data_IF_057584554212
#
_entry.id   IF_057584554212
#
_cell.length_a   1.000
_cell.length_b   1.000
_cell.length_c   1.000
_cell.angle_alpha   90.00
_cell.angle_beta   90.00
_cell.angle_gamma   90.00
#
_symmetry.space_group_name_H-M   'P 1'
#
loop_
_entity.id
_entity.type
_entity.pdbx_description
1 polymer ?
#
# COMPACT_ATOMS: atom_id res chain seq x y z
N UNK A 1 10.07 -13.43 18.98
CA UNK A 1 8.42 -13.47 18.66
C UNK A 1 7.33 -14.41 18.12
N UNK A 2 7.89 -15.29 17.47
CA UNK A 2 7.24 -16.26 16.62
C UNK A 2 6.70 -17.20 17.29
N UNK A 3 7.26 -18.19 18.37
CA UNK A 3 7.00 -19.54 18.54
C UNK A 3 5.29 -19.12 19.78
N UNK A 4 5.28 -18.29 20.10
CA UNK A 4 4.52 -18.19 21.65
C UNK A 4 2.93 -17.39 20.77
N UNK A 5 3.05 -16.87 20.11
CA UNK A 5 1.94 -16.25 19.08
C UNK A 5 1.18 -17.37 18.38
N UNK A 6 1.96 -18.33 17.92
CA UNK A 6 1.66 -19.73 16.56
C UNK A 6 0.61 -20.71 17.69
N UNK A 7 0.63 -20.83 19.06
CA UNK A 7 -0.32 -21.57 19.50
C UNK A 7 -1.57 -21.62 20.09
N UNK A 8 -2.07 -19.95 19.82
CA UNK A 8 -3.09 -19.64 20.43
C UNK A 8 -3.44 -18.17 19.68
N UNK A 9 -3.52 -18.32 18.33
CA UNK A 9 -3.81 -16.97 17.61
C UNK A 9 -5.39 -16.48 17.97
N UNK A 10 -6.00 -17.43 18.52
CA UNK A 10 -7.90 -17.34 18.07
C UNK A 10 -7.52 -16.23 19.77
N UNK A 11 -7.26 -16.91 20.60
CA UNK A 11 -6.97 -16.28 22.43
C UNK A 11 -6.50 -14.65 22.27
N UNK A 12 -5.31 -14.58 21.31
CA UNK A 12 -4.26 -13.25 21.18
C UNK A 12 -5.61 -12.31 20.45
N UNK A 13 -6.11 -12.75 19.06
CA UNK A 13 -6.98 -11.73 18.25
C UNK A 13 -7.75 -11.21 19.09
N UNK A 14 -9.04 -12.39 19.69
CA UNK A 14 -10.11 -12.10 20.82
C UNK A 14 -9.48 -11.08 22.00
N UNK A 15 -8.34 -11.52 22.25
CA UNK A 15 -8.12 -10.20 23.57
C UNK A 15 -7.56 -9.07 22.66
N UNK A 16 -6.85 -8.88 22.07
CA UNK A 16 -6.71 -7.49 20.94
C UNK A 16 -8.11 -6.88 21.13
N UNK A 17 -8.79 -7.22 20.45
CA UNK A 17 -10.33 -6.71 19.96
C UNK A 17 -10.89 -6.53 21.12
N UNK A 18 -10.83 -6.78 22.37
CA UNK A 18 -11.38 -6.98 23.87
C UNK A 18 -10.91 -5.50 24.14
N UNK A 19 -9.73 -4.60 23.90
CA UNK A 19 -9.49 -3.49 24.01
C UNK A 19 -10.30 -2.60 23.22
N UNK A 20 -10.80 -1.26 23.76
CA UNK A 20 -11.63 -0.41 23.46
C UNK A 20 -10.46 0.82 22.33
N UNK A 21 -10.78 1.06 21.46
CA UNK A 21 -9.87 1.49 20.46
C UNK A 21 -8.47 1.15 20.11
N UNK A 22 -8.50 -0.38 20.27
CA UNK A 22 -7.24 -0.95 19.49
C UNK A 22 -6.46 -0.65 18.37
N UNK A 23 -7.29 0.19 17.20
CA UNK A 23 -6.83 0.58 16.12
C UNK A 23 -6.03 2.12 16.33
N UNK A 24 -6.70 2.70 17.46
CA UNK A 24 -5.84 3.82 17.88
C UNK A 24 -5.02 4.08 18.28
N UNK A 25 -4.76 2.83 19.12
CA UNK A 25 -3.25 2.79 19.73
C UNK A 25 -2.61 2.29 18.88
N UNK A 26 -2.48 1.19 18.33
CA UNK A 26 -1.90 0.48 17.10
C UNK A 26 -1.22 1.93 16.40
N UNK A 27 -2.30 3.04 15.99
CA UNK A 27 -1.45 3.99 15.10
C UNK A 27 -0.71 4.86 15.69
N UNK A 28 -1.11 4.71 16.89
CA UNK A 28 -0.19 5.80 17.70
C UNK A 28 1.03 5.66 18.21
N UNK A 29 1.46 4.14 17.54
CA UNK A 29 2.39 3.59 18.21
C UNK A 29 3.37 2.58 17.33
N UNK A 30 2.35 3.17 15.60
CA UNK A 30 3.18 2.86 14.54
C UNK A 30 4.16 2.94 14.51
N UNK A 31 5.32 3.52 15.01
CA UNK A 31 6.39 3.77 15.17
C UNK A 31 7.12 2.86 15.36
N UNK A 32 6.82 2.40 16.47
CA UNK A 32 7.48 1.22 17.07
C UNK A 32 7.32 0.06 16.07
N UNK A 33 8.71 -0.53 16.12
CA UNK A 33 9.17 -1.95 15.05
C UNK A 33 7.93 -2.77 15.62
N UNK A 34 7.75 -3.29 17.02
CA UNK A 34 6.85 -4.54 17.49
C UNK A 34 5.75 -3.84 17.09
N UNK A 35 4.86 -3.06 17.27
CA UNK A 35 3.94 -2.82 16.70
C UNK A 35 3.24 -2.87 15.07
N UNK A 36 4.86 -2.29 14.19
CA UNK A 36 4.83 -2.83 12.89
C UNK A 36 4.51 -4.12 12.56
N UNK A 37 5.66 -4.80 13.07
CA UNK A 37 5.13 -6.52 13.21
C UNK A 37 3.99 -6.49 13.45
N UNK A 38 3.59 -6.50 14.82
CA UNK A 38 1.56 -6.70 15.20
C UNK A 38 0.85 -6.45 14.16
N UNK A 39 0.51 -5.26 13.47
CA UNK A 39 -0.10 -5.43 12.12
C UNK A 39 0.59 -5.94 11.10
N UNK A 40 1.63 -6.39 10.84
CA UNK A 40 2.01 -6.86 9.47
C UNK A 40 1.40 -8.73 10.23
N UNK A 41 1.59 -8.55 11.30
CA UNK A 41 1.43 -10.26 11.88
C UNK A 41 -0.16 -10.68 11.72
N UNK A 42 -0.99 -9.47 12.13
CA UNK A 42 -2.36 -9.77 12.31
C UNK A 42 -2.69 -9.49 10.25
N UNK A 43 -2.40 -8.34 9.61
CA UNK A 43 -2.35 -8.67 8.26
C UNK A 43 -1.97 -10.34 7.18
N UNK A 44 -0.92 -10.86 7.96
CA UNK A 44 -0.04 -11.95 7.38
C UNK A 44 -0.69 -13.20 7.67
N UNK A 45 -0.27 -13.44 8.96
CA UNK A 45 0.12 -14.67 9.70
C UNK A 45 -1.07 -15.60 10.30
N UNK A 46 -2.02 -15.06 10.06
CA UNK A 46 -3.81 -15.77 10.54
C UNK A 46 -3.81 -17.31 10.02
N UNK A 47 -2.98 -17.92 10.55
CA UNK A 47 -2.68 -19.43 9.74
C UNK A 47 -4.12 -19.61 9.11
N UNK A 48 -5.46 -19.70 9.51
CA UNK A 48 -6.41 -19.90 9.12
C UNK A 48 -7.27 -18.65 8.29
N UNK A 49 -7.09 -19.19 7.45
CA UNK A 49 -7.87 -18.14 5.84
C UNK A 49 -9.16 -17.51 6.50
N UNK A 50 -10.19 -18.30 7.36
CA UNK A 50 -11.07 -17.58 8.14
C UNK A 50 -11.14 -16.78 8.41
N UNK A 51 -10.29 -16.77 10.05
CA UNK A 51 -9.92 -15.55 10.87
C UNK A 51 -9.10 -14.77 10.06
N UNK A 52 -8.38 -15.06 9.20
CA UNK A 52 -7.72 -13.64 8.63
C UNK A 52 -8.38 -13.01 7.91
N UNK A 53 -9.64 -13.35 7.07
CA UNK A 53 -10.37 -12.30 6.69
C UNK A 53 -11.67 -11.89 7.74
N UNK A 54 -11.82 -12.43 9.26
CA UNK A 54 -12.39 -11.70 9.92
C UNK A 54 -11.68 -10.60 11.04
N UNK A 55 -10.35 -10.96 10.71
CA UNK A 55 -9.35 -9.86 10.92
C UNK A 55 -9.17 -8.55 10.41
N UNK A 56 -9.29 -8.87 8.84
CA UNK A 56 -8.88 -7.95 7.60
C UNK A 56 -10.44 -6.99 7.19
N UNK A 57 -11.69 -7.55 7.74
CA UNK A 57 -13.13 -7.30 7.74
C UNK A 57 -12.81 -5.84 8.83
N UNK A 58 -12.65 -6.57 10.27
CA UNK A 58 -12.67 -5.90 11.25
C UNK A 58 -11.91 -4.60 11.23
N UNK A 59 -10.58 -5.04 10.45
CA UNK A 59 -9.17 -3.34 10.19
C UNK A 59 -10.36 -2.51 9.55
N UNK A 60 -11.11 -3.00 8.33
CA UNK A 60 -11.71 -2.05 7.75
C UNK A 60 -13.06 -1.86 8.17
N UNK A 61 -13.85 -2.29 9.26
CA UNK A 61 -14.58 -1.62 9.88
C UNK A 61 -14.25 -0.40 10.90
N UNK A 62 -13.04 -0.57 11.47
CA UNK A 62 -12.48 0.78 11.88
C UNK A 62 -11.59 1.43 10.81
N UNK A 63 -11.80 1.16 9.90
CA UNK A 63 -11.42 2.49 9.12
C UNK A 63 -9.91 2.32 8.93
N UNK A 64 -9.16 1.24 9.24
CA UNK A 64 -7.96 1.20 9.20
C UNK A 64 -7.18 1.88 7.67
N UNK A 65 -7.37 1.86 6.68
CA UNK A 65 -7.32 2.48 4.88
C UNK A 65 -7.49 4.10 6.00
N UNK A 66 -8.12 4.87 5.87
CA UNK A 66 -8.13 5.77 5.76
C UNK A 66 -7.59 6.40 7.06
N UNK A 67 -7.92 6.13 8.03
CA UNK A 67 -6.56 6.69 9.49
C UNK A 67 -5.25 5.98 9.20
N UNK A 68 -4.73 5.10 8.09
CA UNK A 68 -3.48 5.34 7.73
C UNK A 68 -2.62 6.94 6.63
N UNK A 69 -3.86 6.59 5.90
CA UNK A 69 -3.70 8.01 4.96
C UNK A 69 -3.76 9.47 5.85
N UNK A 70 -4.28 9.15 6.56
CA UNK A 70 -4.08 10.26 7.74
C UNK A 70 -3.09 10.84 8.16
N UNK A 71 -2.49 9.79 8.56
CA UNK A 71 -0.83 9.44 9.04
C UNK A 71 0.03 10.15 7.89
N UNK A 72 -0.23 10.16 6.24
CA UNK A 72 0.53 10.53 5.68
C UNK A 72 0.23 11.87 5.42
N UNK A 73 0.17 12.69 6.02
CA UNK A 73 -0.20 14.50 6.74
C UNK A 73 1.18 15.00 6.99
N UNK A 74 1.15 16.47 6.38
CA UNK A 74 2.38 17.58 6.71
C UNK A 74 2.23 17.74 8.08
N UNK A 75 1.45 17.73 9.25
CA UNK A 75 1.73 17.61 10.30
C UNK A 75 2.29 16.62 10.41
N UNK A 76 2.45 15.70 11.04
CA UNK A 76 2.69 14.20 11.17
C UNK A 76 4.46 13.81 11.34
N UNK A 77 4.97 13.26 11.87
CA UNK A 77 6.55 12.79 11.41
C UNK A 77 6.97 12.17 10.75
N UNK A 78 8.17 12.61 9.81
CA UNK A 78 8.34 11.01 8.88
C UNK A 78 8.46 9.70 8.98
N UNK A 79 8.84 9.15 10.39
CA UNK A 79 8.56 8.07 10.53
C UNK A 79 7.29 7.50 10.54
N UNK A 80 6.24 8.28 10.60
CA UNK A 80 4.98 7.84 10.54
C UNK A 80 4.73 8.16 9.01
N UNK A 81 4.90 9.16 8.24
CA UNK A 81 4.65 9.01 6.84
C UNK A 81 4.91 7.83 6.80
N UNK A 82 6.41 6.99 6.81
CA UNK A 82 7.00 6.14 6.05
C UNK A 82 6.24 4.59 6.91
N UNK A 83 6.02 3.75 7.99
CA UNK A 83 5.52 2.96 8.01
C UNK A 83 4.18 3.06 7.94
N UNK A 84 3.18 4.18 7.72
CA UNK A 84 2.12 4.33 7.67
C UNK A 84 2.12 3.87 6.00
N UNK A 85 3.07 4.30 4.74
CA UNK A 85 2.80 4.01 3.40
C UNK A 85 3.50 2.51 3.38
N UNK A 86 4.23 1.81 4.06
CA UNK A 86 5.04 0.62 4.31
C UNK A 86 3.61 -0.35 4.31
N UNK A 87 2.55 0.17 5.80
CA UNK A 87 1.23 -0.61 6.10
C UNK A 87 0.34 -0.73 4.81
N UNK A 88 0.46 0.55 4.11
CA UNK A 88 -0.64 0.80 3.32
C UNK A 88 -0.45 -0.51 1.79
N UNK A 89 1.26 -0.65 1.33
CA UNK A 89 1.59 -0.92 0.47
C UNK A 89 1.66 -2.51 1.31
N UNK A 90 1.99 -2.87 1.77
CA UNK A 90 1.67 -4.51 2.70
C UNK A 90 -0.09 -5.01 2.78
N UNK A 91 -0.41 -4.14 2.78
CA UNK A 91 -1.90 -4.10 2.75
C UNK A 91 -2.65 -4.72 1.40
N UNK A 92 -2.26 -3.54 0.36
CA UNK A 92 -2.54 -3.98 -0.81
C UNK A 92 -1.58 -4.92 -1.64
N UNK A 93 -0.03 -5.15 -1.16
CA UNK A 93 -0.04 -6.34 -1.67
C UNK A 93 -0.65 -8.17 -1.41
N UNK A 94 -0.78 -8.11 -0.06
CA UNK A 94 -1.21 -9.21 0.49
C UNK A 94 -3.12 -9.15 -0.15
N UNK A 95 -3.75 -8.16 -0.19
CA UNK A 95 -4.66 -8.22 -0.84
C UNK A 95 -4.67 -8.57 -2.55
N UNK A 96 -4.36 -8.19 -2.64
CA UNK A 96 -3.93 -9.12 -4.60
C UNK A 96 -3.06 -10.27 -4.42
N UNK A 97 -2.38 -11.03 -3.31
CA UNK A 97 -1.94 -12.30 -3.13
C UNK A 97 -3.31 -13.01 -2.75
N UNK A 98 -4.16 -12.81 -2.16
CA UNK A 98 -5.74 -13.09 -1.79
C UNK A 98 -6.31 -13.25 -2.51
N UNK A 99 -6.91 -12.09 -3.61
CA UNK A 99 -7.32 -12.21 -5.12
C UNK A 99 -7.36 -13.61 -5.83
N UNK A 100 -5.35 -13.36 -6.21
CA UNK A 100 -5.12 -14.62 -6.98
C UNK A 100 -4.93 -16.01 -6.23
N UNK A 101 -5.33 -16.33 -5.02
CA UNK A 101 -5.18 -17.48 -4.62
C UNK A 101 -6.32 -18.09 -4.67
N UNK A 102 -7.76 -17.22 -3.93
CA UNK A 102 -9.18 -18.01 -3.52
C UNK A 102 -9.72 -17.23 -4.42
N UNK A 103 -10.26 -18.17 -5.73
CA UNK A 103 -10.85 -17.59 -7.03
C UNK A 103 -12.29 -18.07 -6.48
N UNK A 104 -12.91 -18.87 -5.56
CA UNK A 104 -13.99 -19.72 -5.03
C UNK A 104 -14.55 -18.49 -3.71
N UNK A 105 -14.54 -17.84 -3.56
CA UNK A 105 -14.87 -16.75 -2.41
C UNK A 105 -15.89 -15.72 -3.05
N UNK A 106 -16.83 -15.58 -3.13
CA UNK A 106 -17.54 -14.58 -3.63
C UNK A 106 -17.82 -13.33 -3.14
N UNK A 107 -17.02 -13.26 -2.16
CA UNK A 107 -16.77 -11.67 -1.57
C UNK A 107 -15.43 -10.89 -2.11
N UNK A 108 -15.20 -9.93 -2.28
CA UNK A 108 -14.26 -8.99 -2.86
C UNK A 108 -14.14 -8.83 -1.20
N UNK A 109 -12.52 -8.90 -1.64
CA UNK A 109 -11.23 -7.96 -0.68
C UNK A 109 -12.38 -6.31 0.17
N UNK A 110 -13.15 -6.52 1.07
CA UNK A 110 -13.69 -4.89 1.12
C UNK A 110 -12.16 -4.02 1.58
N UNK A 111 -10.84 -4.07 2.03
CA UNK A 111 -10.03 -3.49 2.36
C UNK A 111 -9.72 -2.69 0.83
N UNK A 112 -9.40 -3.72 -0.41
CA UNK A 112 -9.04 -3.54 -0.98
C UNK A 112 -9.70 -2.26 -1.82
N UNK A 113 -11.24 -2.52 -1.82
CA UNK A 113 -12.02 -2.26 -2.58
C UNK A 113 -12.44 -0.33 -1.87
N UNK A 114 -11.82 -0.65 -0.76
CA UNK A 114 -11.58 0.69 0.08
C UNK A 114 -10.30 1.21 -0.75
N UNK A 115 -9.06 1.07 0.02
CA UNK A 115 -7.96 1.59 -1.46
C UNK A 115 -8.29 2.36 -2.27
N UNK A 116 -9.24 1.69 -3.39
CA UNK A 116 -9.22 1.57 -5.00
C UNK A 116 -10.32 2.52 -5.25
N UNK A 117 -11.17 2.99 -4.05
CA UNK A 117 -12.31 3.93 -4.37
C UNK A 117 -11.15 5.56 -4.71
N UNK A 118 -11.68 6.15 -5.21
CA UNK A 118 -11.66 7.65 -5.90
C UNK A 118 -11.45 8.56 -4.51
N UNK A 119 -12.35 8.72 -3.75
CA UNK A 119 -12.42 9.12 -2.30
C UNK A 119 -11.27 9.11 -1.66
N UNK A 120 -10.72 7.63 -1.60
CA UNK A 120 -9.35 7.33 -0.37
C UNK A 120 -8.11 7.88 -1.00
N UNK A 121 -8.09 7.67 -2.47
CA UNK A 121 -6.43 8.05 -3.41
C UNK A 121 -7.10 9.72 -3.40
N UNK A 122 -7.68 10.62 -3.50
CA UNK A 122 -8.23 12.08 -3.58
C UNK A 122 -7.34 12.55 -2.30
N UNK A 123 -8.12 12.04 -1.47
CA UNK A 123 -7.78 12.09 -0.18
C UNK A 123 -6.05 12.02 0.19
N UNK A 124 -5.49 11.00 -0.13
CA UNK A 124 -4.06 10.82 -0.07
C UNK A 124 -3.59 11.81 -1.36
N UNK A 125 -3.85 12.12 -2.34
CA UNK A 125 -3.26 13.06 -3.01
C UNK A 125 -3.62 15.03 -2.68
N UNK A 126 -4.41 15.13 -2.27
CA UNK A 126 -5.03 16.40 -1.36
C UNK A 126 -3.67 16.51 -0.12
N UNK A 127 -3.26 15.42 0.66
CA UNK A 127 -2.82 15.44 1.59
C UNK A 127 -0.77 15.81 1.22
N UNK A 128 -0.83 15.49 -0.17
CA UNK A 128 0.38 15.53 -0.66
C UNK A 128 0.97 16.54 -1.14
N UNK A 129 -0.15 17.15 -1.58
CA UNK A 129 -0.08 18.50 -2.63
C UNK A 129 -0.91 19.40 -2.36
N UNK A 130 -1.96 19.46 -1.45
CA UNK A 130 -2.47 20.61 -1.09
C UNK A 130 -2.10 21.05 0.11
N UNK A 131 -2.14 22.31 0.10
CA UNK A 131 -1.02 22.88 1.53
C UNK A 131 0.77 22.98 1.66
N UNK A 132 1.03 22.78 2.33
CA UNK A 132 2.15 23.00 3.04
C UNK A 132 3.08 21.44 2.59
N UNK A 133 3.87 21.54 1.23
CA UNK A 133 4.70 20.50 0.34
C UNK A 133 5.64 19.85 1.85
N UNK A 134 5.56 18.63 1.42
CA UNK A 134 6.83 17.82 2.81
C UNK A 134 7.27 17.00 1.75
N UNK A 135 8.64 16.93 1.69
CA UNK A 135 9.34 15.71 1.12
C UNK A 135 9.08 14.38 1.72
N UNK A 136 9.17 14.28 2.78
CA UNK A 136 8.64 12.94 2.99
C UNK A 136 7.08 12.04 2.48
N UNK A 137 6.74 13.40 2.81
CA UNK A 137 4.92 12.84 2.51
C UNK A 137 4.73 12.70 1.04
N UNK A 138 5.65 13.67 0.19
CA UNK A 138 5.61 12.87 -1.13
C UNK A 138 6.30 11.70 -1.67
N UNK A 139 7.23 11.01 -0.88
CA UNK A 139 7.81 9.91 -1.01
C UNK A 139 7.09 9.03 -0.24
N UNK A 140 6.52 8.73 0.39
CA UNK A 140 5.36 7.66 1.16
C UNK A 140 4.58 8.06 0.00
N UNK A 141 3.52 9.00 -0.17
CA UNK A 141 2.54 8.96 -0.84
C UNK A 141 2.83 8.42 -2.19
N UNK A 142 3.57 8.76 -3.01
CA UNK A 142 4.27 8.54 -4.12
C UNK A 142 4.63 7.04 -4.27
N UNK A 143 4.72 6.19 -3.01
CA UNK A 143 5.05 4.94 -3.35
C UNK A 143 3.69 3.96 -2.98
N UNK A 144 2.72 5.10 -2.22
CA UNK A 144 1.42 3.89 -2.17
C UNK A 144 0.55 4.09 -3.66
N UNK A 145 0.76 5.09 -4.36
CA UNK A 145 0.24 5.66 -5.69
C UNK A 145 0.78 4.45 -6.73
N UNK A 146 2.18 4.50 -6.48
CA UNK A 146 2.91 3.17 -7.19
C UNK A 146 2.39 1.73 -7.36
N UNK A 147 2.21 1.74 -5.92
CA UNK A 147 2.22 0.20 -5.40
C UNK A 147 0.42 -0.12 -6.02
N UNK A 148 -0.17 1.14 -5.90
CA UNK A 148 -1.49 0.99 -6.39
C UNK A 148 -1.32 0.62 -7.80
N UNK A 149 -0.75 1.50 -8.32
CA UNK A 149 -0.85 1.13 -10.13
C UNK A 149 0.35 0.22 -10.96
N UNK A 150 0.78 -0.16 -10.31
CA UNK A 150 2.27 -1.47 -10.54
C UNK A 150 0.97 -2.37 -11.16
N UNK A 151 1.14 -3.19 -12.57
CA UNK A 151 0.78 -4.54 -13.11
C UNK A 151 1.08 -5.50 -12.24
N UNK A 152 -0.70 -6.23 -12.21
CA UNK A 152 -0.96 -7.53 -10.88
C UNK A 152 0.02 -8.05 -12.05
N UNK A 153 1.38 -8.60 -11.63
CA UNK A 153 1.94 -9.62 -12.16
C UNK A 153 1.84 -11.05 -11.50
N UNK A 154 0.83 -11.87 -11.75
CA UNK A 154 0.80 -13.01 -11.17
C UNK A 154 2.58 -13.75 -10.76
N UNK A 155 2.76 -13.48 -9.56
CA UNK A 155 4.28 -14.24 -9.08
C UNK A 155 4.14 -15.81 -10.05
N UNK A 156 4.22 -15.90 -11.33
CA UNK A 156 4.72 -17.56 -11.36
C UNK A 156 5.74 -17.90 -11.00
N UNK A 157 5.58 -18.42 -10.28
CA UNK A 157 6.53 -19.47 -9.29
C UNK A 157 7.20 -20.07 -10.35
N UNK A 158 7.99 -20.03 -10.85
CA UNK A 158 9.45 -20.38 -11.06
C UNK A 158 9.62 -22.02 -9.95
N UNK A 159 8.76 -22.99 -9.59
CA UNK A 159 8.80 -24.18 -8.98
C UNK A 159 8.78 -25.05 -10.35
N UNK A 160 10.21 -25.29 -10.73
CA UNK A 160 10.22 -26.64 -11.61
C UNK A 160 9.74 -27.67 -10.69
N UNK A 161 8.60 -28.03 -10.99
CA UNK A 161 8.89 -30.01 -10.74
C UNK A 161 7.52 -29.64 -11.00
N UNK A 162 7.29 -30.64 -12.69
CA UNK A 162 6.24 -31.68 -13.12
C UNK A 162 4.49 -31.28 -12.76
N UNK A 163 3.79 -30.76 -12.90
CA UNK A 163 2.58 -31.65 -13.37
C UNK A 163 2.03 -30.98 -14.52
N UNK A 164 2.13 -32.01 -15.70
CA UNK A 164 1.78 -32.44 -16.70
C UNK A 164 0.09 -32.82 -16.69
N UNK A 165 -0.58 -31.91 -17.61
CA UNK A 165 -1.67 -32.35 -17.29
C UNK A 165 -2.83 -30.81 -16.25
N UNK A 166 -2.91 -29.75 -16.45
CA UNK A 166 -3.89 -28.94 -16.25
C UNK A 166 -4.54 -28.09 -17.68
N UNK A 167 -5.98 -27.89 -17.73
CA UNK A 167 -6.68 -27.51 -19.04
C UNK A 167 -5.42 -26.20 -18.83
N UNK A 168 -5.61 -26.04 -20.58
CA UNK A 168 -4.64 -24.86 -20.78
C UNK A 168 -6.00 -23.24 -21.30
N UNK A 169 -6.99 -23.82 -20.82
CA UNK A 169 -8.39 -23.09 -21.44
C UNK A 169 -8.70 -22.21 -19.88
N UNK A 170 -8.52 -22.26 -18.78
CA UNK A 170 -8.56 -22.38 -17.42
C UNK A 170 -7.68 -20.75 -17.25
N UNK A 171 -6.67 -20.96 -17.32
CA UNK A 171 -5.38 -20.34 -17.41
C UNK A 171 -5.43 -18.84 -18.16
N UNK A 172 -6.14 -19.02 -19.17
CA UNK A 172 -6.15 -17.74 -19.96
C UNK A 172 -7.61 -17.12 -19.69
N UNK A 173 -8.53 -17.78 -19.20
CA UNK A 173 -9.63 -16.47 -18.41
C UNK A 173 -9.18 -16.10 -17.38
N UNK A 174 -8.33 -16.69 -16.06
CA UNK A 174 -7.77 -16.49 -14.92
C UNK A 174 -6.72 -15.02 -15.35
N UNK A 175 -6.32 -15.38 -16.69
CA UNK A 175 -5.09 -13.76 -16.57
C UNK A 175 -6.19 -13.02 -17.23
N UNK A 176 -7.42 -13.06 -18.22
CA UNK A 176 -8.18 -12.23 -18.29
C UNK A 176 -9.83 -11.56 -17.56
N UNK A 177 -9.76 -12.21 -16.07
CA UNK A 177 -10.71 -11.35 -15.15
C UNK A 177 -9.71 -10.50 -14.39
N UNK A 178 -8.98 -10.97 -13.80
CA UNK A 178 -7.63 -10.45 -12.97
C UNK A 178 -6.66 -9.21 -13.64
N UNK A 179 -6.91 -9.29 -15.09
CA UNK A 179 -6.56 -8.24 -15.82
C UNK A 179 -7.89 -7.54 -15.64
N UNK A 180 -9.01 -7.60 -16.06
CA UNK A 180 -10.09 -6.61 -16.15
C UNK A 180 -10.22 -6.08 -14.70
N UNK A 181 -10.70 -6.86 -13.65
CA UNK A 181 -10.66 -6.37 -12.44
C UNK A 181 -9.63 -4.95 -11.91
N UNK A 182 -8.52 -4.98 -12.41
CA UNK A 182 -7.00 -4.61 -12.50
C UNK A 182 -7.25 -3.36 -13.23
N UNK A 183 -7.89 -3.66 -14.26
CA UNK A 183 -7.80 -2.85 -15.36
C UNK A 183 -9.14 -1.66 -14.75
N UNK A 184 -10.18 -1.73 -14.05
CA UNK A 184 -11.11 -1.04 -13.40
C UNK A 184 -10.39 -0.14 -11.82
N UNK A 185 -9.66 -0.80 -11.16
CA UNK A 185 -9.16 -0.43 -10.45
C UNK A 185 -7.69 0.37 -10.75
N UNK A 186 -6.97 0.26 -11.47
CA UNK A 186 -5.84 0.81 -12.12
C UNK A 186 -7.04 2.82 -12.43
N UNK A 187 -7.84 2.21 -13.64
CA UNK A 187 -8.56 3.93 -13.96
C UNK A 187 -9.43 4.28 -12.83
N UNK A 188 -9.79 4.04 -11.84
CA UNK A 188 -9.91 4.71 -10.40
C UNK A 188 -8.73 5.73 -9.95
N UNK A 189 -7.36 4.80 -10.10
CA UNK A 189 -6.41 5.45 -9.57
C UNK A 189 -6.02 6.78 -10.58
N UNK A 190 -6.00 6.42 -11.45
CA UNK A 190 -5.33 7.00 -13.16
C UNK A 190 -6.59 8.47 -13.01
N UNK A 191 -7.68 7.79 -12.43
CA UNK A 191 -8.60 9.36 -12.60
C UNK A 191 -8.78 10.28 -11.62
N UNK A 192 -8.72 9.80 -10.50
CA UNK A 192 -7.93 10.47 -9.37
C UNK A 192 -6.80 11.42 -9.64
N UNK A 193 -5.63 10.94 -10.32
CA UNK A 193 -3.94 11.15 -10.32
C UNK A 193 -4.08 12.28 -11.70
N UNK A 194 -4.89 12.42 -12.80
CA UNK A 194 -5.07 13.08 -13.73
C UNK A 194 -4.99 14.44 -13.88
N UNK A 195 -5.89 14.74 -12.87
CA UNK A 195 -6.06 16.35 -12.73
C UNK A 195 -4.78 17.33 -11.42
N UNK A 196 -3.45 15.83 -11.02
CA UNK A 196 -2.41 16.39 -10.02
C UNK A 196 -1.80 16.43 -11.26
N UNK A 197 -2.06 15.88 -11.66
CA UNK A 197 -0.10 15.87 -12.70
C UNK A 197 0.74 16.70 -13.24
N UNK A 198 -0.50 17.70 -12.93
CA UNK A 198 0.50 19.11 -13.47
C UNK A 198 1.40 19.74 -12.34
N UNK A 199 0.63 18.87 -11.50
CA UNK A 199 1.26 19.84 -9.51
C UNK A 199 2.63 18.47 -9.53
N UNK A 200 2.77 17.46 -9.86
CA UNK A 200 3.79 16.64 -9.85
C UNK A 200 4.85 16.59 -11.17
N UNK A 201 4.66 17.47 -12.46
CA UNK A 201 5.53 18.02 -13.33
C UNK A 201 5.82 19.66 -12.91
N UNK A 202 5.06 20.39 -12.45
CA UNK A 202 6.07 21.41 -11.45
C UNK A 202 6.96 21.03 -10.61
N UNK A 203 6.57 19.83 -9.57
CA UNK A 203 7.77 19.82 -8.34
C UNK A 203 8.82 19.11 -8.79
N UNK A 204 9.18 18.34 -10.41
CA UNK A 204 10.23 18.43 -11.53
C UNK A 204 11.29 19.67 -11.71
N UNK A 205 10.39 20.38 -12.11
CA UNK A 205 11.51 21.83 -12.10
C UNK A 205 11.66 22.81 -10.93
N UNK A 206 10.68 22.62 -10.00
CA UNK A 206 10.68 23.05 -8.99
C UNK A 206 11.23 22.62 -7.47
N UNK A 207 12.38 22.25 -7.17
CA UNK A 207 12.55 21.73 -6.21
C UNK A 207 12.38 22.28 -4.42
N UNK A 208 12.06 21.41 -3.83
CA UNK A 208 11.48 21.79 -2.28
C UNK A 208 13.13 21.71 -1.70
N UNK A 209 14.13 21.49 -1.58
CA UNK A 209 15.28 21.23 -1.36
C UNK A 209 16.42 21.43 -2.07
N UNK A 210 16.98 22.73 -2.28
CA UNK A 210 18.12 23.74 -2.88
C UNK A 210 18.90 23.62 -2.72
N UNK A 211 19.60 23.03 -1.51
CA UNK A 211 21.27 22.59 -1.28
C UNK A 211 21.69 22.09 -2.29
N UNK A 212 23.03 22.75 -3.04
CA UNK A 212 23.39 22.04 -3.58
C UNK A 212 24.07 20.44 -3.32
N UNK A 213 24.00 19.27 -4.10
CA UNK A 213 24.88 18.32 -3.67
C UNK A 213 26.14 18.53 -4.32
N UNK A 214 27.50 18.41 -3.41
CA UNK A 214 28.71 18.15 -3.60
C UNK A 214 29.01 16.73 -4.28
N UNK A 215 29.06 16.34 -5.31
CA UNK A 215 29.76 14.91 -5.81
C UNK A 215 31.26 14.81 -5.98
N UNK A 216 31.94 13.73 -6.60
CA UNK A 216 33.07 13.93 -6.94
C UNK A 216 33.47 14.08 -8.48
N UNK A 217 31.92 14.32 -8.62
CA UNK A 217 32.86 14.53 -10.28
C UNK A 217 31.66 16.23 -10.44
N UNK A 218 31.24 17.18 -9.58
CA UNK A 218 31.15 18.35 -9.48
C UNK A 218 30.57 18.62 -8.72
N UNK A 219 29.52 20.05 -8.71
CA UNK A 219 27.99 20.61 -7.85
C UNK A 219 27.12 20.67 -8.51
N UNK A 220 25.80 19.67 -7.86
CA UNK A 220 24.47 19.56 -8.82
C UNK A 220 23.64 20.35 -7.83
N UNK A 221 23.21 21.34 -8.84
CA UNK A 221 22.62 21.97 -8.68
C UNK A 221 21.33 22.74 -9.47
N UNK A 222 20.14 22.27 -9.01
CA UNK A 222 19.44 21.83 -7.91
C UNK A 222 19.81 20.30 -8.19
N UNK A 223 19.88 19.94 -6.78
CA UNK A 223 19.65 18.28 -6.29
C UNK A 223 18.92 17.49 -7.01
N UNK A 224 19.14 16.22 -7.43
CA UNK A 224 18.71 14.94 -8.14
C UNK A 224 18.09 14.27 -6.35
N UNK A 225 17.05 15.17 -5.66
CA UNK A 225 16.57 14.68 -4.33
C UNK A 225 15.54 13.78 -4.23
N UNK A 226 15.54 13.06 -3.33
CA UNK A 226 15.09 11.45 -3.21
C UNK A 226 13.36 11.71 -3.63
N UNK A 227 12.86 12.94 -3.34
CA UNK A 227 11.81 13.38 -3.90
C UNK A 227 11.10 13.07 -5.38
N UNK A 228 12.37 14.31 -5.87
CA UNK A 228 12.27 14.27 -7.53
C UNK A 228 12.40 12.43 -7.97
N UNK A 229 13.18 12.29 -7.66
CA UNK A 229 12.94 10.62 -8.25
C UNK A 229 12.16 9.55 -8.23
N UNK A 230 11.46 9.75 -6.72
CA UNK A 230 9.58 9.37 -6.42
C UNK A 230 9.15 9.80 -7.40
N UNK A 231 8.83 10.63 -7.89
CA UNK A 231 7.71 11.84 -8.38
C UNK A 231 8.00 10.96 -9.96
N UNK A 232 9.12 11.00 -10.50
CA UNK A 232 9.67 10.67 -12.15
C UNK A 232 8.98 9.31 -12.06
N UNK A 233 9.40 8.34 -11.04
CA UNK A 233 8.73 7.15 -11.45
C UNK A 233 7.13 6.96 -11.71
N UNK A 234 6.63 8.14 -11.60
CA UNK A 234 5.13 8.02 -11.30
C UNK A 234 4.45 8.34 -13.23
N UNK A 235 5.69 8.97 -13.63
CA UNK A 235 5.58 9.44 -15.14
C UNK A 235 5.89 7.87 -15.98
N UNK A 236 4.92 7.53 -16.55
CA UNK A 236 5.37 6.68 -17.46
C UNK A 236 6.53 7.29 -18.69
N UNK A 237 7.54 6.15 -18.59
CA UNK A 237 8.60 6.53 -19.36
C UNK A 237 8.13 6.51 -20.99
N UNK A 238 7.94 7.40 -22.35
CA UNK A 238 6.93 7.45 -23.30
C UNK A 238 7.96 6.09 -23.97
#
# INVERSE_FOLDING_TARGET
MGILINRKTDQLVSFLWKKDGFVDLLLQHITTSAIMDLLLWLLTCVKQPQLRQEVVNRLNEEKIVQRLIEQIHPSKDDNQHSNASQSLCDIICLSWEQVIQVQDSSEPDQVLATLEKQETIEQLLSNMLEGQLNPSVLVSGVQVLLTLLEPRRPRSESVIVNNFFSSVDGQLELLGQATLDSSVSSMCALHALRPRLTHFHQLLFEPLELEPLHTTWGILAPPLVNTRLHVVKLLPVP
#
